data_IF_115006133378
#
_entry.id   IF_115006133378
#
_cell.length_a   1.000
_cell.length_b   1.000
_cell.length_c   1.000
_cell.angle_alpha   90.00
_cell.angle_beta   90.00
_cell.angle_gamma   90.00
#
_symmetry.space_group_name_H-M   'P 1'
#
loop_
_entity.id
_entity.type
_entity.pdbx_description
1 polymer ?
#
# COMPACT_ATOMS: atom_id res chain seq x y z
N UNK A 1 -21.01 72.10 -6.01
CA UNK A 1 -19.17 71.91 -6.27
C UNK A 1 -18.99 70.79 -5.56
N UNK A 2 -19.00 69.90 -5.31
CA UNK A 2 -19.01 68.84 -3.99
C UNK A 2 -17.87 67.80 -4.68
N UNK A 3 -16.55 68.11 -4.17
CA UNK A 3 -15.34 66.93 -4.55
C UNK A 3 -15.42 65.69 -3.89
N UNK A 4 -16.30 65.65 -2.97
CA UNK A 4 -16.54 63.96 -2.18
C UNK A 4 -17.05 63.22 -2.77
N UNK A 5 -17.74 63.56 -3.77
CA UNK A 5 -18.40 62.22 -4.52
C UNK A 5 -17.31 61.58 -5.33
N UNK A 6 -16.58 61.91 -6.38
CA UNK A 6 -15.44 61.41 -6.79
C UNK A 6 -14.27 60.49 -6.43
N UNK A 7 -13.95 61.10 -5.29
CA UNK A 7 -13.28 60.23 -4.35
C UNK A 7 -13.45 59.03 -3.83
N UNK A 8 -14.61 58.73 -4.09
CA UNK A 8 -15.32 57.65 -3.11
C UNK A 8 -15.75 56.01 -4.35
N UNK A 9 -15.69 56.46 -5.57
CA UNK A 9 -15.29 56.26 -6.94
C UNK A 9 -14.00 55.32 -7.45
N UNK A 10 -13.28 56.09 -6.63
CA UNK A 10 -11.46 55.41 -6.75
C UNK A 10 -11.70 54.70 -5.35
N UNK A 11 -11.87 54.82 -4.72
CA UNK A 11 -11.38 54.00 -3.52
C UNK A 11 -12.39 52.69 -3.49
N UNK A 12 -13.49 52.22 -4.27
CA UNK A 12 -14.11 51.40 -4.26
C UNK A 12 -13.37 49.88 -5.15
N UNK A 13 -13.14 50.46 -6.32
CA UNK A 13 -12.31 49.14 -6.85
C UNK A 13 -10.89 48.80 -6.51
N UNK A 14 -10.35 50.00 -5.94
CA UNK A 14 -9.30 49.44 -5.06
C UNK A 14 -9.41 48.28 -3.71
N UNK A 15 -10.40 48.62 -2.78
CA UNK A 15 -10.79 47.63 -1.97
C UNK A 15 -11.44 46.40 -2.71
N UNK A 16 -12.12 46.42 -3.61
CA UNK A 16 -12.10 44.99 -4.31
C UNK A 16 -11.42 44.28 -5.21
N UNK A 17 -10.20 44.84 -5.18
CA UNK A 17 -9.27 44.32 -6.14
C UNK A 17 -8.33 43.75 -4.54
N UNK A 18 -8.10 44.46 -3.84
CA UNK A 18 -7.56 44.01 -2.31
C UNK A 18 -8.10 42.80 -1.80
N UNK A 19 -9.41 42.75 -1.73
CA UNK A 19 -10.32 41.56 -1.28
C UNK A 19 -10.20 40.17 -2.09
N UNK A 20 -10.15 40.44 -3.60
CA UNK A 20 -9.93 39.63 -4.72
C UNK A 20 -8.40 39.21 -4.45
N UNK A 21 -7.49 39.68 -4.20
CA UNK A 21 -6.01 39.30 -3.93
C UNK A 21 -5.99 38.17 -2.63
N UNK A 22 -6.84 38.48 -1.70
CA UNK A 22 -6.76 38.07 -0.41
C UNK A 22 -7.60 36.88 -0.26
N UNK A 23 -8.52 37.05 -1.32
CA UNK A 23 -9.65 35.62 -1.74
C UNK A 23 -8.54 34.89 -2.20
N UNK A 24 -7.77 35.42 -3.23
CA UNK A 24 -7.18 34.17 -4.24
C UNK A 24 -5.95 33.37 -3.63
N UNK A 25 -5.55 34.62 -2.27
CA UNK A 25 -4.20 33.59 -1.92
C UNK A 25 -4.80 32.71 -0.70
N UNK A 26 -6.57 33.03 0.44
CA UNK A 26 -6.78 32.15 1.04
C UNK A 26 -7.03 30.53 0.45
N UNK A 27 -7.95 31.02 -1.03
CA UNK A 27 -8.14 29.74 -2.10
C UNK A 27 -7.08 29.09 -2.48
N UNK A 28 -5.67 30.02 -3.12
CA UNK A 28 -4.76 29.04 -3.60
C UNK A 28 -4.21 28.40 -2.10
N UNK A 29 -3.90 28.83 -0.86
CA UNK A 29 -3.42 28.23 0.30
C UNK A 29 -4.38 26.84 0.59
N UNK A 30 -5.18 27.31 0.75
CA UNK A 30 -6.48 25.71 0.64
C UNK A 30 -6.30 25.04 -0.69
N UNK A 31 -5.79 25.11 -1.48
CA UNK A 31 -5.81 23.83 -2.75
C UNK A 31 -4.78 23.29 -2.80
N UNK A 32 -3.52 24.42 -2.08
CA UNK A 32 -1.82 23.92 -2.23
C UNK A 32 -2.02 22.52 -1.17
N UNK A 33 -2.56 22.55 -0.09
CA UNK A 33 -2.65 21.71 1.24
C UNK A 33 -2.15 20.60 0.84
N UNK A 34 -3.26 20.20 0.07
CA UNK A 34 -3.08 18.57 -0.59
C UNK A 34 -1.89 18.32 -1.63
N UNK A 35 -1.35 18.69 -1.83
CA UNK A 35 -0.31 18.77 -2.72
C UNK A 35 0.98 18.76 -1.80
N UNK A 36 1.27 19.33 -0.43
CA UNK A 36 2.26 18.36 0.02
C UNK A 36 1.87 17.57 0.77
N UNK A 37 0.85 17.16 1.05
CA UNK A 37 0.86 15.51 1.55
C UNK A 37 1.23 14.15 0.65
N UNK A 38 0.77 14.57 -0.79
CA UNK A 38 1.08 13.90 -2.08
C UNK A 38 2.64 13.65 -2.21
N UNK A 39 3.47 15.66 -2.30
CA UNK A 39 4.91 15.35 -2.25
C UNK A 39 5.65 14.86 -1.38
N UNK A 40 4.72 14.43 -0.21
CA UNK A 40 5.35 13.98 1.05
C UNK A 40 5.30 11.97 0.98
N UNK A 41 4.11 11.93 0.80
CA UNK A 41 3.99 10.34 -0.01
C UNK A 41 4.81 9.68 -1.18
N UNK A 42 5.30 10.75 -2.22
CA UNK A 42 6.22 10.40 -3.19
C UNK A 42 7.41 10.41 -3.11
N UNK A 43 7.54 11.09 -2.32
CA UNK A 43 9.16 10.89 -1.16
C UNK A 43 9.24 10.09 -0.83
N UNK A 44 8.66 9.55 0.40
CA UNK A 44 8.61 8.14 1.29
C UNK A 44 8.47 7.07 0.25
N UNK A 45 8.02 6.95 -1.00
CA UNK A 45 7.80 5.57 -1.83
C UNK A 45 8.81 5.66 -2.57
N UNK A 46 9.64 6.63 -2.96
CA UNK A 46 11.02 6.94 -3.31
C UNK A 46 12.09 6.21 -2.41
N UNK A 47 12.16 6.69 -1.50
CA UNK A 47 13.00 6.09 -0.37
C UNK A 47 12.62 4.36 -0.25
N UNK A 48 11.58 3.94 0.27
CA UNK A 48 11.50 2.39 -0.09
C UNK A 48 11.49 1.94 -1.42
N UNK A 49 11.40 2.18 -2.36
CA UNK A 49 12.22 1.62 -3.59
C UNK A 49 13.62 1.55 -3.61
N UNK A 50 14.47 2.72 -3.43
CA UNK A 50 15.61 2.67 -3.45
C UNK A 50 16.18 1.51 -2.01
N UNK A 51 15.71 1.62 -1.11
CA UNK A 51 15.86 0.71 0.19
C UNK A 51 16.09 -1.20 -0.66
N UNK A 52 15.04 -0.85 -1.02
CA UNK A 52 14.63 -2.26 -1.83
C UNK A 52 15.72 -2.54 -2.66
N UNK A 53 16.23 -2.07 -3.91
CA UNK A 53 17.29 -1.55 -4.58
C UNK A 53 17.96 -2.41 -4.26
N UNK A 54 18.65 -1.52 -3.35
CA UNK A 54 19.88 -1.54 -2.48
C UNK A 54 20.06 -2.62 -1.95
N UNK A 55 18.88 -3.17 -1.51
CA UNK A 55 18.95 -4.73 -0.73
C UNK A 55 18.42 -5.37 -2.01
N UNK A 56 18.37 -5.67 -2.85
CA UNK A 56 18.17 -6.56 -4.44
C UNK A 56 20.10 -6.51 -4.55
N UNK A 57 20.96 -5.31 -4.96
CA UNK A 57 22.12 -5.15 -5.23
C UNK A 57 23.14 -6.19 -3.95
N UNK A 58 22.82 -5.85 -3.19
CA UNK A 58 23.32 -6.78 -2.49
C UNK A 58 23.39 -8.18 -2.12
N UNK A 59 22.23 -8.29 -2.47
CA UNK A 59 22.19 -10.41 -2.50
C UNK A 59 22.32 -10.67 -3.89
N UNK A 60 22.19 -9.77 -4.79
CA UNK A 60 23.37 -9.87 -5.97
C UNK A 60 24.32 -9.87 -6.07
N UNK A 61 24.81 -9.42 -5.09
CA UNK A 61 26.81 -8.98 -5.42
C UNK A 61 26.92 -10.11 -4.30
N UNK A 62 25.94 -10.79 -3.20
CA UNK A 62 26.52 -12.21 -2.19
C UNK A 62 25.91 -13.42 -3.28
N UNK A 63 25.27 -13.02 -4.31
CA UNK A 63 25.27 -14.52 -5.23
C UNK A 63 26.21 -14.46 -6.32
N UNK A 64 27.20 -13.65 -6.46
CA UNK A 64 27.74 -13.73 -7.73
C UNK A 64 29.39 -13.25 -6.96
N UNK A 65 29.29 -12.87 -5.64
CA UNK A 65 30.60 -12.76 -4.91
C UNK A 65 31.10 -14.82 -4.98
N UNK A 66 32.33 -15.06 -4.40
CA UNK A 66 33.29 -16.30 -5.02
C UNK A 66 33.10 -17.49 -3.66
N UNK A 67 32.23 -18.50 -3.89
CA UNK A 67 31.76 -19.48 -3.12
C UNK A 67 32.83 -19.87 -2.18
N UNK A 68 33.88 -19.14 -1.54
CA UNK A 68 35.06 -19.52 -1.02
C UNK A 68 35.76 -19.52 0.74
N UNK A 69 34.86 -18.55 0.67
CA UNK A 69 35.11 -17.58 2.80
C UNK A 69 34.25 -18.64 3.81
N UNK A 70 33.53 -19.12 3.79
CA UNK A 70 32.21 -19.78 4.15
C UNK A 70 33.35 -21.04 5.26
N UNK A 71 34.54 -21.58 4.58
CA UNK A 71 35.04 -22.56 5.41
C UNK A 71 36.14 -22.04 6.49
N UNK A 72 36.52 -21.09 6.55
CA UNK A 72 37.88 -20.59 7.75
C UNK A 72 37.91 -19.75 9.22
N UNK A 73 36.50 -19.27 9.28
CA UNK A 73 35.98 -18.28 10.21
C UNK A 73 35.04 -19.20 11.35
N UNK A 74 34.91 -20.74 11.60
CA UNK A 74 34.29 -21.61 12.00
C UNK A 74 35.84 -21.81 13.74
N UNK A 75 36.80 -21.60 13.65
CA UNK A 75 37.91 -22.16 14.58
C UNK A 75 38.36 -21.08 15.50
N UNK A 76 37.75 -19.86 15.38
CA UNK A 76 38.07 -19.07 17.08
C UNK A 76 37.47 -18.15 17.58
N UNK A 77 36.56 -18.80 18.04
CA UNK A 77 35.48 -18.07 19.22
C UNK A 77 35.83 -18.63 20.24
N UNK A 78 36.19 -18.33 21.60
CA UNK A 78 35.39 -19.65 22.80
C UNK A 78 33.82 -19.39 23.04
N UNK A 79 33.27 -20.04 23.70
CA UNK A 79 31.85 -20.35 23.73
C UNK A 79 31.13 -18.89 24.67
N UNK A 80 30.30 -18.36 24.13
CA UNK A 80 29.56 -17.58 25.07
C UNK A 80 28.74 -18.18 25.96
N UNK A 81 28.56 -17.24 27.11
CA UNK A 81 27.30 -18.05 28.63
C UNK A 81 26.46 -18.62 28.07
N UNK A 82 25.13 -19.63 28.48
CA UNK A 82 23.95 -19.86 28.34
C UNK A 82 22.85 -18.78 28.38
N UNK A 83 22.01 -18.75 27.49
CA UNK A 83 20.91 -17.83 27.74
C UNK A 83 19.54 -18.59 28.88
N UNK A 84 18.90 -17.44 29.30
CA UNK A 84 17.68 -18.00 29.92
C UNK A 84 17.02 -18.48 29.30
N UNK A 85 16.07 -19.96 30.11
CA UNK A 85 15.03 -20.91 29.53
C UNK A 85 14.18 -20.42 28.63
N UNK A 86 13.63 -18.66 28.21
CA UNK A 86 12.56 -18.55 28.10
C UNK A 86 12.32 -17.78 26.38
N UNK A 87 13.18 -17.73 25.88
CA UNK A 87 13.26 -17.34 24.17
C UNK A 87 12.45 -18.26 23.39
N UNK A 88 11.65 -18.52 22.89
CA UNK A 88 10.75 -18.81 21.51
C UNK A 88 11.37 -18.31 20.42
N UNK A 89 12.65 -19.32 20.53
CA UNK A 89 13.56 -19.19 19.34
C UNK A 89 12.78 -19.99 17.89
N UNK A 90 12.68 -19.67 17.07
CA UNK A 90 11.55 -19.86 15.51
C UNK A 90 12.79 -20.62 15.05
N UNK A 91 12.69 -21.83 15.47
CA UNK A 91 13.82 -23.36 14.79
C UNK A 91 13.67 -22.95 13.18
N UNK A 92 14.13 -22.94 12.34
CA UNK A 92 13.99 -22.93 10.89
C UNK A 92 14.80 -24.21 11.20
N UNK A 93 14.73 -25.53 10.31
CA UNK A 93 15.25 -26.66 10.14
C UNK A 93 16.17 -26.44 9.39
N UNK A 94 17.34 -26.19 8.82
CA UNK A 94 18.07 -26.02 7.71
C UNK A 94 18.48 -27.24 7.49
N UNK A 95 17.51 -27.84 6.62
CA UNK A 95 17.62 -29.26 5.86
C UNK A 95 19.39 -29.23 5.72
N UNK A 96 20.28 -30.48 5.96
CA UNK A 96 21.38 -30.61 5.65
C UNK A 96 21.29 -30.78 4.20
N UNK A 97 22.44 -30.53 3.88
CA UNK A 97 22.93 -30.67 1.96
C UNK A 97 23.62 -32.27 1.73
N UNK A 98 23.15 -33.03 1.68
CA UNK A 98 23.51 -34.68 1.06
C UNK A 98 22.30 -35.00 0.42
N UNK A 99 23.00 -35.08 -0.97
CA UNK A 99 22.78 -35.76 -2.12
C UNK A 99 21.15 -35.82 -2.92
N UNK A 100 20.90 -35.04 -3.61
CA UNK A 100 20.51 -35.61 -4.94
C UNK A 100 20.69 -34.38 -5.96
N UNK A 101 21.50 -34.63 -7.38
CA UNK A 101 21.60 -33.54 -8.43
C UNK A 101 20.22 -33.53 -9.25
N UNK A 102 18.94 -33.53 -8.80
CA UNK A 102 17.67 -33.77 -9.47
C UNK A 102 16.76 -32.02 -9.47
N UNK A 103 16.39 -32.01 -9.99
CA UNK A 103 15.22 -30.62 -9.43
C UNK A 103 14.59 -30.84 -8.93
N UNK A 104 14.38 -30.59 -7.82
CA UNK A 104 13.47 -30.17 -6.53
C UNK A 104 12.55 -29.35 -6.78
N UNK A 105 11.32 -30.80 -7.69
CA UNK A 105 10.17 -30.37 -7.99
C UNK A 105 9.76 -30.49 -7.01
N UNK A 106 9.21 -29.46 -6.39
CA UNK A 106 8.06 -29.12 -5.00
C UNK A 106 7.23 -29.53 -5.51
N UNK A 107 6.57 -30.42 -5.23
CA UNK A 107 5.11 -31.36 -5.60
C UNK A 107 3.98 -30.03 -4.85
N UNK A 108 3.40 -29.76 -6.00
CA UNK A 108 2.12 -28.69 -5.47
C UNK A 108 1.29 -29.61 -5.49
N UNK A 109 0.21 -29.78 -4.30
CA UNK A 109 -0.99 -30.34 -4.04
C UNK A 109 -1.74 -30.07 -4.92
N UNK A 110 -2.20 -30.92 -5.68
CA UNK A 110 -3.47 -31.12 -6.84
C UNK A 110 -4.50 -30.38 -5.96
N UNK A 111 -4.67 -29.01 -5.94
CA UNK A 111 -5.67 -27.99 -5.56
C UNK A 111 -7.02 -28.86 -6.85
N UNK A 112 -7.76 -29.89 -6.53
CA UNK A 112 -8.38 -30.55 -7.08
C UNK A 112 -9.76 -29.26 -7.09
N UNK A 113 -10.34 -28.70 -8.52
CA UNK A 113 -11.63 -27.81 -8.11
C UNK A 113 -12.57 -28.76 -7.61
N UNK A 114 -13.16 -29.45 -5.89
CA UNK A 114 -13.99 -29.64 -6.03
C UNK A 114 -15.38 -29.10 -6.08
N UNK A 115 -15.91 -28.98 -7.36
CA UNK A 115 -17.13 -28.77 -7.65
C UNK A 115 -18.74 -29.14 -7.18
N UNK A 116 -18.01 -29.96 -6.22
CA UNK A 116 -19.02 -30.63 -5.29
C UNK A 116 -19.55 -29.32 -4.26
N UNK A 117 -19.08 -28.32 -3.85
CA UNK A 117 -18.80 -27.12 -3.34
C UNK A 117 -19.13 -25.72 -3.55
N UNK A 118 -19.40 -25.59 -5.26
CA UNK A 118 -19.82 -24.68 -5.65
C UNK A 118 -20.72 -23.64 -5.38
N UNK A 119 -22.06 -24.45 -5.48
CA UNK A 119 -23.00 -23.92 -4.93
C UNK A 119 -23.55 -23.53 -3.55
N UNK A 120 -22.41 -24.09 -2.49
CA UNK A 120 -22.81 -23.70 -1.07
C UNK A 120 -21.65 -22.39 -0.84
N UNK A 121 -20.84 -22.67 -1.90
CA UNK A 121 -19.89 -20.89 -1.90
C UNK A 121 -20.21 -19.80 -2.75
N UNK A 122 -21.60 -20.01 -3.24
CA UNK A 122 -22.01 -18.97 -4.32
C UNK A 122 -23.29 -18.81 -3.42
N UNK A 123 -23.79 -19.11 -2.78
CA UNK A 123 -25.33 -18.94 -1.49
C UNK A 123 -24.21 -18.29 -0.82
N UNK A 124 -22.91 -18.43 -0.35
CA UNK A 124 -22.07 -18.07 1.16
C UNK A 124 -21.95 -16.28 0.56
N UNK A 125 -21.31 -16.51 -0.65
CA UNK A 125 -21.09 -14.89 -1.90
C UNK A 125 -22.27 -13.90 -1.29
N UNK A 126 -23.50 -14.68 -2.02
CA UNK A 126 -24.33 -13.91 -2.33
C UNK A 126 -24.85 -13.86 -1.02
N UNK A 127 -25.14 -14.32 0.44
CA UNK A 127 -25.57 -13.45 1.93
C UNK A 127 -24.78 -12.81 2.07
N UNK A 128 -23.41 -12.88 1.78
CA UNK A 128 -21.90 -11.67 2.41
C UNK A 128 -22.03 -10.08 1.53
N UNK A 129 -22.66 -10.52 -0.22
CA UNK A 129 -22.44 -9.01 -0.64
C UNK A 129 -23.31 -9.07 -1.59
N UNK A 130 -24.38 -9.63 -1.43
CA UNK A 130 -25.39 -9.60 -2.55
C UNK A 130 -26.16 -8.51 -1.67
N UNK A 131 -26.22 -7.78 -0.99
CA UNK A 131 -26.75 -5.94 -1.00
C UNK A 131 -25.36 -4.81 -1.54
N UNK A 132 -24.52 -5.29 -1.82
CA UNK A 132 -23.94 -4.65 -2.60
C UNK A 132 -23.59 -5.19 -4.10
N UNK A 133 -24.31 -6.04 -4.66
CA UNK A 133 -24.74 -6.04 -5.86
C UNK A 133 -25.77 -5.68 -5.95
N UNK A 134 -26.74 -5.82 -5.15
CA UNK A 134 -28.14 -5.72 -5.58
C UNK A 134 -28.21 -3.88 -5.62
N UNK A 135 -27.60 -3.09 -5.17
CA UNK A 135 -27.68 -1.21 -5.18
C UNK A 135 -26.61 -1.38 -6.81
N UNK A 136 -25.72 -2.29 -6.79
CA UNK A 136 -24.78 -2.54 -8.44
C UNK A 136 -25.88 -2.68 -9.46
N UNK A 137 -26.84 -3.48 -8.87
CA UNK A 137 -27.68 -3.83 -10.43
C UNK A 137 -28.94 -2.44 -10.59
N UNK A 138 -29.03 -1.98 -9.09
CA UNK A 138 -30.07 -0.67 -9.44
C UNK A 138 -29.52 0.47 -9.44
N UNK A 139 -28.19 0.58 -10.37
CA UNK A 139 -27.46 0.95 -10.88
C UNK A 139 -26.94 2.46 -10.38
N UNK A 140 -27.10 2.08 -9.30
CA UNK A 140 -25.95 3.03 -8.00
C UNK A 140 -24.44 3.23 -8.40
N UNK A 141 -23.80 4.29 -8.39
CA UNK A 141 -22.57 4.78 -8.68
C UNK A 141 -21.80 4.37 -7.84
N UNK A 142 -20.46 3.93 -7.79
CA UNK A 142 -19.21 2.89 -6.93
C UNK A 142 -19.44 3.94 -5.93
N UNK A 143 -19.11 5.33 -5.99
CA UNK A 143 -19.54 6.41 -4.94
C UNK A 143 -20.52 6.26 -3.92
N UNK A 144 -21.80 6.45 -4.68
CA UNK A 144 -22.56 6.02 -3.19
C UNK A 144 -22.76 4.81 -2.59
N UNK A 145 -22.63 3.61 -3.50
CA UNK A 145 -22.00 2.23 -2.82
C UNK A 145 -21.25 1.66 -1.52
N UNK A 146 -19.98 3.01 -2.18
CA UNK A 146 -19.25 3.48 -0.88
C UNK A 146 -19.32 4.12 0.31
N UNK A 147 -20.57 5.23 0.14
CA UNK A 147 -20.63 5.72 1.29
C UNK A 147 -22.05 5.20 1.68
N UNK A 148 -22.51 4.43 1.26
CA UNK A 148 -23.91 3.38 2.10
C UNK A 148 -23.37 2.69 2.56
N UNK A 149 -22.32 1.84 2.29
CA UNK A 149 -21.69 0.59 2.94
C UNK A 149 -20.59 0.43 4.38
N UNK A 150 -19.76 1.97 4.01
CA UNK A 150 -18.80 2.41 4.56
C UNK A 150 -17.48 2.05 4.20
N UNK A 151 -17.52 0.66 3.09
CA UNK A 151 -15.97 0.33 2.65
C UNK A 151 -15.76 0.87 1.81
N UNK A 152 -13.87 0.84 1.42
CA UNK A 152 -13.16 1.12 1.10
C UNK A 152 -13.39 0.79 0.03
N UNK A 153 -13.18 1.80 -1.18
CA UNK A 153 -13.76 1.73 -2.38
C UNK A 153 -13.01 0.57 -3.45
N UNK A 154 -11.66 0.41 -3.00
CA UNK A 154 -10.93 -0.89 -3.65
C UNK A 154 -11.64 -2.39 -3.11
N UNK A 155 -12.44 -2.50 -2.22
CA UNK A 155 -13.01 -3.31 -1.17
C UNK A 155 -14.50 -3.78 -2.34
N UNK A 156 -15.21 -2.71 -2.47
CA UNK A 156 -15.94 -2.20 -3.10
C UNK A 156 -16.18 -3.31 -4.62
N UNK A 157 -15.24 -2.94 -5.08
CA UNK A 157 -14.31 -3.50 -6.55
C UNK A 157 -14.03 -4.19 -6.46
N UNK A 158 -13.60 -4.77 -5.60
CA UNK A 158 -13.13 -6.57 -5.89
C UNK A 158 -14.19 -7.18 -5.73
N UNK A 159 -15.36 -6.82 -4.63
CA UNK A 159 -16.24 -7.62 -4.43
C UNK A 159 -17.33 -7.30 -5.64
N UNK A 160 -17.51 -6.34 -6.35
CA UNK A 160 -18.55 -6.29 -7.35
C UNK A 160 -17.71 -7.49 -9.08
N UNK A 161 -16.01 -7.82 -8.51
CA UNK A 161 -15.17 -8.37 -9.41
C UNK A 161 -15.36 -10.02 -9.11
N UNK A 162 -16.54 -10.28 -7.68
CA UNK A 162 -16.71 -11.61 -7.48
C UNK A 162 -18.06 -12.49 -8.15
N UNK A 163 -18.70 -11.60 -9.06
CA UNK A 163 -19.50 -12.03 -9.34
C UNK A 163 -19.52 -13.03 -11.00
#
# INVERSE_FOLDING_TARGET
MAPALELTWIAAPIGLLALAAVAGAWWWRRRSRPWDEAARLAREQAECLRALEARLARLEAAARGPRKEAKKEAASCPPPPSPPANATVWRCDRGEPEASAQPTLIAVPALGTSTAGEGAAAAELERRFGAIWALADSGAPLDAIVRQTGLPIGQVELILGLR
#
